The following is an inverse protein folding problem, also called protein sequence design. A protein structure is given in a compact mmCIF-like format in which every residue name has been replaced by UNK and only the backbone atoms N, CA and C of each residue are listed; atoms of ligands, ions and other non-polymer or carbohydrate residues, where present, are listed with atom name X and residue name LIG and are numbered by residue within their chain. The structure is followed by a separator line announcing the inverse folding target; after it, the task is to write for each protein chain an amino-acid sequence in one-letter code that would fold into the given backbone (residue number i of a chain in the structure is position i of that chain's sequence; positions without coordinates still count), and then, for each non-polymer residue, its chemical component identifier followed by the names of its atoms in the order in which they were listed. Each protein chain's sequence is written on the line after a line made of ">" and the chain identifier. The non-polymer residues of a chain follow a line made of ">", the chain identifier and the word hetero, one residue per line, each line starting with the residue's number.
data_IF_817294629855
#
_entry.id   IF_817294629855
#
_cell.length_a   1.000
_cell.length_b   1.000
_cell.length_c   1.000
_cell.angle_alpha   90.00
_cell.angle_beta   90.00
_cell.angle_gamma   90.00
#
_symmetry.space_group_name_H-M   'P 1'
#
loop_
_entity.id
_entity.type
_entity.pdbx_description
1 polymer ?
#
# COMPACT_ATOMS: atom_id res chain seq x y z
N UNK A 1 53.81 -29.07 -36.09
CA UNK A 1 53.16 -27.86 -35.90
C UNK A 1 51.66 -28.34 -34.92
N UNK A 2 52.08 -27.09 -33.97
CA UNK A 2 50.83 -27.19 -32.51
C UNK A 2 49.75 -27.47 -32.69
N UNK A 3 49.11 -28.31 -32.25
CA UNK A 3 47.42 -28.49 -32.37
C UNK A 3 47.17 -28.73 -30.66
N UNK A 4 46.19 -27.53 -30.37
CA UNK A 4 45.86 -27.13 -29.10
C UNK A 4 44.33 -27.12 -29.33
N UNK A 5 42.98 -27.86 -28.48
CA UNK A 5 42.31 -28.47 -28.80
C UNK A 5 41.58 -26.82 -27.47
N UNK A 6 41.03 -25.88 -27.90
CA UNK A 6 40.44 -24.93 -26.87
C UNK A 6 39.09 -25.95 -26.72
N UNK A 7 38.62 -26.06 -25.21
CA UNK A 7 36.89 -26.44 -25.06
C UNK A 7 36.37 -24.94 -24.69
N UNK A 8 35.54 -24.51 -25.17
CA UNK A 8 34.57 -23.71 -25.07
C UNK A 8 33.85 -24.02 -23.36
N UNK A 9 34.04 -23.73 -22.56
CA UNK A 9 32.71 -23.90 -21.36
C UNK A 9 31.99 -22.73 -21.78
N UNK A 10 30.68 -23.24 -21.45
CA UNK A 10 29.58 -22.50 -21.86
C UNK A 10 29.32 -21.87 -20.43
N UNK A 11 29.31 -20.76 -20.21
CA UNK A 11 29.16 -19.64 -19.47
C UNK A 11 27.33 -20.11 -18.98
N UNK A 12 26.67 -20.85 -18.54
CA UNK A 12 24.70 -20.72 -18.24
C UNK A 12 25.25 -19.15 -17.00
N UNK A 13 24.76 -18.06 -17.91
CA UNK A 13 24.15 -16.90 -17.72
C UNK A 13 23.01 -16.92 -16.31
N UNK A 14 23.48 -17.19 -15.37
CA UNK A 14 22.27 -16.86 -14.24
C UNK A 14 22.04 -15.42 -14.01
N UNK A 15 21.08 -14.77 -15.07
CA UNK A 15 20.50 -13.30 -14.94
C UNK A 15 19.92 -13.76 -13.57
N UNK A 16 20.78 -12.62 -12.73
CA UNK A 16 20.22 -12.17 -11.86
C UNK A 16 18.75 -11.18 -11.78
N UNK A 17 17.82 -12.28 -11.27
CA UNK A 17 16.70 -11.48 -11.27
C UNK A 17 16.75 -10.02 -10.22
N UNK A 18 16.68 -8.99 -11.12
CA UNK A 18 17.02 -7.53 -10.19
C UNK A 18 16.00 -7.53 -9.22
N UNK A 19 16.91 -7.28 -8.61
CA UNK A 19 16.47 -7.14 -7.10
C UNK A 19 15.29 -6.23 -7.09
N UNK A 20 13.99 -6.33 -7.07
CA UNK A 20 12.87 -5.35 -6.66
C UNK A 20 13.41 -4.55 -5.97
N UNK A 21 13.66 -2.83 -6.21
CA UNK A 21 13.70 -2.32 -4.62
C UNK A 21 12.63 -2.26 -4.24
N UNK A 22 13.23 -2.81 -2.96
CA UNK A 22 12.30 -2.62 -1.52
C UNK A 22 10.88 -1.27 -1.76
N UNK A 23 10.02 -1.88 -1.78
CA UNK A 23 8.28 -1.16 -1.69
C UNK A 23 9.05 0.14 0.08
N UNK A 24 9.21 1.49 -0.47
CA UNK A 24 9.25 1.91 0.37
C UNK A 24 8.11 3.29 0.85
N UNK A 25 6.95 2.75 1.69
CA UNK A 25 6.12 4.58 1.35
C UNK A 25 7.27 4.74 3.24
N UNK A 26 6.27 6.18 3.14
CA UNK A 26 6.75 7.02 4.37
C UNK A 26 5.95 6.98 5.79
N UNK A 27 5.48 5.75 5.33
CA UNK A 27 4.17 5.47 6.61
C UNK A 27 4.53 3.94 7.05
N UNK A 28 4.41 3.95 8.70
CA UNK A 28 4.11 2.57 8.94
C UNK A 28 3.25 1.43 8.19
N UNK A 29 2.97 0.70 8.10
CA UNK A 29 2.47 -0.70 8.13
C UNK A 29 1.42 -0.43 8.74
N UNK A 30 0.19 -1.15 8.51
CA UNK A 30 -1.18 -0.90 9.68
C UNK A 30 -2.54 -0.54 8.93
N UNK A 31 -3.57 -0.37 9.73
CA UNK A 31 -5.05 0.35 9.33
C UNK A 31 -4.62 1.53 9.78
N UNK A 32 -5.17 2.12 8.46
CA UNK A 32 -5.01 3.97 8.29
C UNK A 32 -6.67 3.95 7.94
N UNK A 33 -7.59 4.88 8.72
CA UNK A 33 -8.68 5.38 9.05
C UNK A 33 -8.59 7.17 8.53
N UNK A 34 -9.58 8.12 8.46
CA UNK A 34 -9.88 9.55 7.94
C UNK A 34 -9.81 9.61 9.24
N UNK A 35 -9.10 11.19 9.53
CA UNK A 35 -8.45 11.83 10.80
C UNK A 35 -10.18 12.40 11.32
N UNK A 36 -11.23 12.56 11.16
CA UNK A 36 -12.57 12.19 11.50
C UNK A 36 -13.16 11.40 12.09
N UNK A 37 -12.83 10.01 12.09
CA UNK A 37 -13.10 8.78 12.90
C UNK A 37 -12.70 8.46 14.02
N UNK A 38 -13.49 7.64 14.57
CA UNK A 38 -12.47 6.83 15.65
C UNK A 38 -12.10 5.75 15.72
N UNK A 39 -11.02 4.84 15.86
CA UNK A 39 -10.63 3.58 16.05
C UNK A 39 -11.58 2.26 15.88
N UNK A 40 -11.86 2.83 17.28
CA UNK A 40 -13.14 1.81 17.77
C UNK A 40 -14.82 1.62 16.42
N UNK A 41 -14.78 3.15 16.00
CA UNK A 41 -16.11 2.76 15.55
C UNK A 41 -15.63 2.58 13.50
N UNK A 42 -14.44 2.63 13.16
CA UNK A 42 -13.94 2.84 11.80
C UNK A 42 -15.10 2.23 11.40
N UNK A 43 -15.64 2.10 10.34
CA UNK A 43 -15.85 1.31 9.39
C UNK A 43 -15.11 1.23 7.78
N UNK A 44 -14.61 2.05 7.58
CA UNK A 44 -13.81 2.48 6.43
C UNK A 44 -12.53 2.86 6.51
N UNK A 45 -11.19 2.69 5.38
CA UNK A 45 -9.83 3.19 5.41
C UNK A 45 -9.24 2.26 5.05
N UNK A 46 -7.75 2.40 4.87
CA UNK A 46 -6.93 1.39 4.06
C UNK A 46 -6.05 0.62 4.49
N UNK A 47 -5.41 -0.57 4.38
CA UNK A 47 -4.64 -1.07 4.69
C UNK A 47 -3.14 -0.75 3.90
N UNK A 48 -2.03 -0.41 4.35
CA UNK A 48 -0.55 -1.17 4.50
C UNK A 48 -0.30 -2.02 4.76
N UNK A 49 0.59 -3.34 4.42
CA UNK A 49 0.65 -4.32 4.63
C UNK A 49 2.39 -4.75 4.72
N UNK A 50 3.04 -3.38 3.59
CA UNK A 50 4.00 -3.41 3.56
C UNK A 50 4.74 -3.69 1.95
N UNK A 51 3.02 -3.96 1.02
CA UNK A 51 3.63 -4.41 -0.30
C UNK A 51 2.36 -3.99 -1.09
N UNK A 52 1.37 -4.47 -0.17
CA UNK A 52 -0.08 -3.94 -0.57
C UNK A 52 -0.94 -2.27 -0.24
N UNK A 53 -1.26 -1.20 -1.09
CA UNK A 53 -2.23 -0.62 -0.37
C UNK A 53 -3.71 -0.72 -1.25
N UNK A 54 -4.75 -0.28 -0.68
CA UNK A 54 -6.17 -0.16 -0.33
C UNK A 54 -6.93 -0.05 0.46
N UNK A 55 -8.17 0.47 0.24
CA UNK A 55 -9.26 0.19 1.02
C UNK A 55 -10.09 -1.11 1.97
N UNK A 56 -10.41 -1.36 2.67
CA UNK A 56 -11.17 -2.13 3.24
C UNK A 56 -12.48 -1.24 4.10
N UNK A 57 -13.80 -2.02 3.84
CA UNK A 57 -14.68 -1.14 3.93
C UNK A 57 -16.04 -2.20 4.26
N UNK A 58 -16.94 -1.75 4.85
CA UNK A 58 -18.18 -2.58 4.92
C UNK A 58 -19.55 -1.01 4.48
N UNK A 59 -20.09 -1.71 3.91
CA UNK A 59 -21.22 -0.97 2.75
C UNK A 59 -22.48 -1.31 3.51
N UNK A 60 -23.50 -0.91 2.49
CA UNK A 60 -24.82 -0.92 2.86
C UNK A 60 -25.62 -0.07 3.51
N UNK A 61 -27.16 0.39 3.51
CA UNK A 61 -27.78 1.37 4.24
C UNK A 61 -27.06 1.62 5.74
N UNK A 62 -26.82 0.09 6.71
CA UNK A 62 -26.38 0.26 7.97
C UNK A 62 -24.75 -0.27 8.08
N UNK A 63 -23.85 0.03 7.05
CA UNK A 63 -22.88 -0.53 7.28
C UNK A 63 -22.45 -2.11 7.63
N UNK A 64 -23.46 -2.74 7.57
CA UNK A 64 -23.42 -4.65 8.22
C UNK A 64 -22.93 -5.30 6.87
N UNK A 65 -22.77 -4.88 5.54
CA UNK A 65 -22.40 -5.68 4.29
C UNK A 65 -21.21 -5.37 4.18
N UNK A 66 -20.55 -6.97 3.87
CA UNK A 66 -18.89 -6.67 3.80
C UNK A 66 -18.23 -7.98 4.81
N UNK A 67 -17.44 -7.80 5.10
CA UNK A 67 -16.04 -6.50 4.61
C UNK A 67 -15.35 -6.73 3.02
N UNK A 68 -15.45 -5.19 2.47
CA UNK A 68 -14.95 -5.77 0.84
C UNK A 68 -13.40 -5.03 1.43
N UNK A 69 -12.29 -5.40 0.61
CA UNK A 69 -11.34 -4.53 0.33
C UNK A 69 -10.99 -4.99 -1.37
N UNK A 70 -10.09 -3.80 -1.70
CA UNK A 70 -9.65 -3.11 -2.94
C UNK A 70 -8.15 -3.08 -2.73
N UNK A 71 -7.39 -4.17 -2.24
CA UNK A 71 -5.65 -4.24 -2.27
C UNK A 71 -4.62 -4.50 -3.47
N UNK A 72 -4.13 -3.61 -3.66
CA UNK A 72 -3.34 -3.96 -4.97
C UNK A 72 -1.88 -3.66 -4.79
N UNK A 73 -1.44 -4.40 -5.38
CA UNK A 73 -0.02 -4.71 -5.21
C UNK A 73 0.75 -3.41 -5.55
N UNK A 74 1.63 -2.72 -4.70
CA UNK A 74 2.41 -1.82 -5.08
C UNK A 74 3.62 -2.40 -5.67
N UNK A 75 3.88 -2.27 -6.71
CA UNK A 75 4.97 -2.65 -7.91
C UNK A 75 6.11 -1.55 -8.00
N UNK A 76 5.98 -0.02 -7.67
CA UNK A 76 7.07 0.76 -7.45
C UNK A 76 6.64 2.33 -6.53
N UNK A 77 7.20 2.76 -5.67
CA UNK A 77 7.67 3.59 -5.21
C UNK A 77 8.49 4.95 -6.29
N UNK A 78 8.07 6.24 -5.63
CA UNK A 78 8.99 7.45 -6.16
C UNK A 78 8.47 8.64 -5.17
N UNK A 79 9.51 9.11 -4.87
CA UNK A 79 9.66 10.29 -3.92
C UNK A 79 8.68 11.40 -5.35
N UNK A 80 7.82 12.48 -4.51
CA UNK A 80 7.46 13.26 -5.45
C UNK A 80 7.41 14.83 -4.62
N UNK A 81 7.50 15.85 -5.66
CA UNK A 81 7.35 17.43 -4.81
C UNK A 81 6.33 17.14 -3.82
N UNK A 82 6.34 18.17 -2.52
CA UNK A 82 5.89 18.40 -1.86
C UNK A 82 5.82 17.52 -0.86
N UNK A 83 6.87 16.96 -0.84
CA UNK A 83 7.19 15.45 0.38
C UNK A 83 6.05 13.95 0.28
N UNK A 84 5.62 14.12 -0.64
CA UNK A 84 4.66 13.00 -1.26
C UNK A 84 5.95 11.62 -1.92
N UNK A 85 5.07 10.66 -1.87
CA UNK A 85 5.81 9.23 -2.58
C UNK A 85 4.26 8.77 -2.93
N UNK A 86 4.50 8.95 -4.46
CA UNK A 86 3.90 8.74 -5.08
C UNK A 86 4.10 6.79 -5.84
N UNK A 87 2.87 6.19 -5.31
CA UNK A 87 2.77 4.54 -5.64
C UNK A 87 1.89 4.36 -6.86
N UNK A 88 2.94 3.09 -7.50
CA UNK A 88 2.32 2.30 -8.85
C UNK A 88 1.91 1.20 -8.82
N UNK A 89 0.50 1.09 -9.35
CA UNK A 89 0.05 -0.39 -8.91
C UNK A 89 0.03 -0.71 -10.44
N UNK A 90 -0.03 -2.16 -10.64
CA UNK A 90 0.35 -3.09 -12.15
C UNK A 90 1.67 -2.74 -13.14
N UNK A 91 2.78 -1.81 -12.49
CA UNK A 91 3.38 -2.26 -13.08
C UNK A 91 3.35 -0.68 -14.33
N UNK A 92 2.18 -0.06 -14.83
CA UNK A 92 1.92 1.14 -15.52
C UNK A 92 1.27 1.96 -14.58
N UNK A 93 2.20 3.65 -15.21
CA UNK A 93 1.93 4.91 -14.79
C UNK A 93 1.00 5.32 -15.60
N UNK A 94 -0.39 5.42 -15.50
CA UNK A 94 -1.75 6.16 -15.59
C UNK A 94 -1.36 7.47 -15.41
N UNK A 95 -3.08 8.15 -15.94
CA UNK A 95 -2.73 9.21 -15.89
C UNK A 95 -3.15 10.31 -14.31
N UNK A 96 -3.67 9.18 -13.68
CA UNK A 96 -3.76 9.34 -12.23
C UNK A 96 -3.02 8.97 -11.64
N UNK A 97 -2.85 9.45 -10.52
CA UNK A 97 -2.20 9.24 -9.46
C UNK A 97 -2.48 8.36 -8.24
N UNK A 98 -1.88 8.03 -7.15
CA UNK A 98 -1.78 7.73 -5.78
C UNK A 98 -0.56 8.25 -4.86
N UNK A 99 -0.57 9.20 -4.41
CA UNK A 99 0.32 9.72 -3.06
C UNK A 99 -0.36 9.37 -1.50
N UNK A 100 1.14 9.20 -0.78
CA UNK A 100 1.06 9.47 0.27
C UNK A 100 2.13 9.91 1.12
N UNK A 101 2.12 10.95 1.96
CA UNK A 101 2.87 11.79 2.96
C UNK A 101 3.07 11.49 4.08
N UNK A 102 3.65 11.37 4.47
CA UNK A 102 3.58 11.17 6.46
C UNK A 102 3.02 13.09 7.06
N UNK A 103 2.81 12.72 7.81
CA UNK A 103 2.32 14.08 8.58
C UNK A 103 2.79 14.05 10.02
N UNK A 104 2.67 12.58 10.27
CA UNK A 104 3.24 12.43 11.96
C UNK A 104 3.82 11.01 11.62
N UNK A 105 3.64 10.43 13.25
CA UNK A 105 4.43 8.85 13.08
C UNK A 105 3.44 8.47 12.71
N UNK A 106 1.85 8.76 13.23
CA UNK A 106 0.96 7.71 12.86
C UNK A 106 -0.48 8.64 12.17
N UNK A 107 0.05 9.84 10.96
CA UNK A 107 -0.64 10.69 10.97
C UNK A 107 -0.32 10.74 9.14
N UNK A 108 -1.09 10.36 8.13
CA UNK A 108 -0.53 10.94 6.94
C UNK A 108 -1.51 11.77 6.15
N UNK A 109 -1.31 12.15 4.82
CA UNK A 109 -2.39 12.53 4.13
C UNK A 109 -1.76 11.69 2.35
N UNK A 110 -3.19 11.13 2.59
CA UNK A 110 -3.20 10.49 1.00
C UNK A 110 -3.67 11.09 0.11
N UNK A 111 -3.25 11.49 -1.26
CA UNK A 111 -3.47 11.91 -2.36
C UNK A 111 -4.18 11.24 -3.25
N UNK A 112 -5.24 11.72 -3.87
CA UNK A 112 -5.45 10.46 -5.30
C UNK A 112 -5.81 11.44 -6.61
N UNK A 113 -5.22 11.70 -7.37
CA UNK A 113 -5.47 12.39 -8.36
C UNK A 113 -6.01 11.68 -9.80
N UNK A 114 -7.25 11.77 -10.06
CA UNK A 114 -8.32 11.11 -10.64
C UNK A 114 -8.38 12.05 -12.51
N UNK A 115 -7.70 11.57 -13.61
CA UNK A 115 -7.95 12.56 -14.66
C UNK A 115 -9.79 12.78 -14.87
N UNK A 116 -9.94 13.89 -15.20
CA UNK A 116 -11.23 14.51 -15.59
C UNK A 116 -11.24 15.81 -17.10
N UNK A 117 -11.36 15.22 -18.07
CA UNK A 117 -11.43 16.06 -19.11
C UNK A 117 -10.28 16.98 -19.41
N UNK A 118 -10.03 17.98 -18.74
CA UNK A 118 -8.53 18.27 -19.31
C UNK A 118 -7.74 19.16 -17.79
N UNK A 119 -8.32 18.54 -16.84
CA UNK A 119 -7.70 18.65 -15.71
C UNK A 119 -7.36 16.84 -14.70
N UNK A 120 -6.89 17.57 -13.70
CA UNK A 120 -6.89 16.07 -12.38
C UNK A 120 -7.84 16.62 -11.41
N UNK A 121 -8.91 16.05 -11.49
CA UNK A 121 -9.21 16.43 -9.51
C UNK A 121 -8.55 15.64 -8.83
N UNK A 122 -7.73 16.61 -7.57
CA UNK A 122 -7.74 15.82 -6.45
C UNK A 122 -8.49 15.86 -5.35
N UNK A 123 -8.38 14.97 -4.76
CA UNK A 123 -8.78 14.55 -3.25
C UNK A 123 -7.73 14.11 -2.17
N UNK A 124 -7.90 15.01 -1.49
CA UNK A 124 -7.18 14.65 -0.29
C UNK A 124 -7.82 14.35 0.69
N UNK A 125 -6.96 13.01 1.73
CA UNK A 125 -7.17 12.41 2.66
C UNK A 125 -6.71 12.47 4.05
N UNK A 126 -6.93 13.54 5.26
CA UNK A 126 -6.13 13.20 6.36
C UNK A 126 -6.32 11.47 7.27
N UNK A 127 -5.72 11.03 7.07
CA UNK A 127 -5.26 9.50 7.67
C UNK A 127 -4.67 9.67 9.02
N UNK A 128 -5.50 8.74 10.08
CA UNK A 128 -4.70 8.51 11.26
C UNK A 128 -4.64 6.92 11.62
N UNK A 129 -3.35 6.60 11.74
CA UNK A 129 -3.08 4.98 11.89
C UNK A 129 -4.01 4.59 13.24
N UNK A 130 -4.43 3.26 13.27
CA UNK A 130 -4.74 2.68 14.18
C UNK A 130 -4.36 1.43 14.76
N UNK A 131 -4.06 1.00 16.13
CA UNK A 131 -3.90 0.46 16.53
C UNK A 131 -4.57 -1.30 16.55
N UNK A 132 -4.04 -2.34 16.31
CA UNK A 132 -5.07 -3.91 16.23
C UNK A 132 -5.90 -3.42 17.31
N UNK A 133 -5.66 -3.61 18.56
CA UNK A 133 -6.32 -3.27 19.98
C UNK A 133 -7.41 -2.21 19.90
N UNK A 134 -7.25 -0.87 19.33
CA UNK A 134 -7.89 0.07 19.13
C UNK A 134 -9.21 -0.09 18.08
N UNK A 135 -9.09 -1.21 17.33
CA UNK A 135 -9.97 -0.90 16.43
C UNK A 135 -11.37 -1.78 17.09
N UNK A 136 -12.53 -1.86 15.96
CA UNK A 136 -13.77 -2.47 16.41
C UNK A 136 -13.88 -3.76 16.37
N UNK A 137 -14.20 -4.37 16.91
CA UNK A 137 -14.60 -6.53 16.47
C UNK A 137 -14.60 -6.64 15.36
N UNK A 138 -15.50 -5.73 14.24
CA UNK A 138 -15.87 -5.76 12.94
C UNK A 138 -14.34 -5.90 12.11
N UNK A 139 -13.97 -4.65 12.36
CA UNK A 139 -12.51 -4.19 11.67
C UNK A 139 -11.31 -5.37 12.10
N UNK A 140 -11.34 -5.60 13.39
CA UNK A 140 -10.17 -6.63 13.60
C UNK A 140 -10.42 -7.73 12.73
N UNK A 141 -12.28 -8.44 12.88
CA UNK A 141 -12.09 -9.20 12.08
C UNK A 141 -12.18 -9.33 10.46
N UNK A 142 -12.06 -7.94 9.56
CA UNK A 142 -11.72 -7.77 8.43
C UNK A 142 -10.14 -7.47 8.19
N UNK A 143 -9.44 -7.35 9.25
CA UNK A 143 -7.93 -7.30 8.78
C UNK A 143 -7.23 -8.32 9.03
N UNK A 144 -8.01 -9.79 9.90
CA UNK A 144 -7.79 -10.70 10.36
C UNK A 144 -7.93 -11.73 9.07
N UNK A 145 -8.58 -11.07 7.58
CA UNK A 145 -9.26 -11.62 6.65
C UNK A 145 -8.09 -11.18 5.66
N UNK A 146 -7.69 -9.56 5.33
CA UNK A 146 -7.22 -9.51 4.49
C UNK A 146 -5.77 -8.90 4.63
N UNK A 147 -5.20 -8.80 6.03
CA UNK A 147 -3.85 -8.82 6.27
C UNK A 147 -3.38 -9.37 7.98
N UNK A 148 -3.46 -10.39 7.46
CA UNK A 148 -3.24 -11.37 9.14
C UNK A 148 -1.93 -11.11 9.51
N UNK A 149 -1.05 -10.72 8.70
CA UNK A 149 0.53 -10.18 9.70
C UNK A 149 0.00 -9.35 10.30
N UNK A 150 -0.47 -8.38 10.08
CA UNK A 150 -0.71 -6.92 10.74
C UNK A 150 -1.57 -7.15 11.76
N UNK A 151 -2.62 -8.01 12.28
CA UNK A 151 -3.23 -8.53 13.28
C UNK A 151 -2.70 -9.71 14.20
N UNK A 152 -1.32 -10.12 13.57
CA UNK A 152 -0.48 -10.96 14.75
C UNK A 152 0.76 -10.03 15.94
N UNK A 153 1.04 -8.38 15.74
CA UNK A 153 1.78 -7.64 16.05
C UNK A 153 1.31 -8.17 17.67
N UNK A 154 1.46 -8.56 18.40
CA UNK A 154 1.74 -8.26 19.96
C UNK A 154 2.62 -7.46 20.08
N UNK A 155 2.29 -6.15 20.58
CA UNK A 155 2.74 -5.21 21.95
C UNK A 155 4.05 -6.02 22.47
N UNK A 156 4.94 -6.07 22.25
CA UNK A 156 6.19 -6.50 23.40
C UNK A 156 6.22 -5.29 24.21
#
# INVERSE_FOLDING_TARGET
>A
MRGWIVVLAAAAGSASAMAQSAIKLPIASGFWTNDDQQCATARYGYIFDGRRWGSVYYYGPTGNLGPAAELQAITQTRAVGGGFTQMQFGGFDGAGYFRIKATGTDRALYRVGAPFRDEIQVADERLIRCSYQAMSPKMKAAMRRFAPALARVRTH
#
